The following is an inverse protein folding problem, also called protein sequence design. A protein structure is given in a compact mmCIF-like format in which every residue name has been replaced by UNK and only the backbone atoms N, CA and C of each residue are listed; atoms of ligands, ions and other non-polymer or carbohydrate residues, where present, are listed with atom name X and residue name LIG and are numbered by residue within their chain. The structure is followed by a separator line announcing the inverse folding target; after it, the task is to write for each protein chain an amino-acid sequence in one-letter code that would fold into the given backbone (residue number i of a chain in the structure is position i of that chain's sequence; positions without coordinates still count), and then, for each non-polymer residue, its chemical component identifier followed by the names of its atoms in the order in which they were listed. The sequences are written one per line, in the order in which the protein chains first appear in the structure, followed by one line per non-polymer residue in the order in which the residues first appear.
data_IF_733924044331
#
_entry.id   IF_733924044331
#
_cell.length_a   1.000
_cell.length_b   1.000
_cell.length_c   1.000
_cell.angle_alpha   90.00
_cell.angle_beta   90.00
_cell.angle_gamma   90.00
#
_symmetry.space_group_name_H-M   'P 1'
#
loop_
_entity.id
_entity.type
_entity.pdbx_description
1 polymer ?
#
# COMPACT_ATOMS: atom_id res chain seq x y z
N UNK A 1 -1.76 36.79 -10.19
CA UNK A 1 -1.55 35.59 -9.64
C UNK A 1 -0.46 34.75 -9.75
N UNK A 2 -0.08 34.27 -8.29
CA UNK A 2 1.64 33.25 -8.23
C UNK A 2 1.29 31.85 -8.62
N UNK A 3 1.82 31.83 -9.85
CA UNK A 3 1.94 30.44 -10.01
C UNK A 3 2.36 29.62 -9.51
N UNK A 4 2.34 28.98 -7.85
CA UNK A 4 2.54 28.09 -6.93
C UNK A 4 2.97 27.04 -7.90
N UNK A 5 4.44 26.63 -8.21
CA UNK A 5 4.95 25.68 -8.40
C UNK A 5 4.40 24.32 -7.53
N UNK A 6 4.89 22.99 -8.47
CA UNK A 6 4.56 21.97 -7.92
C UNK A 6 5.14 21.46 -6.34
N UNK A 7 4.68 20.51 -5.80
CA UNK A 7 4.91 20.35 -4.61
C UNK A 7 6.39 19.84 -4.39
N UNK A 8 6.60 20.94 -3.84
CA UNK A 8 8.69 20.59 -3.38
C UNK A 8 8.37 19.95 -2.37
N UNK A 9 8.74 18.82 -2.12
CA UNK A 9 9.07 17.65 -0.77
C UNK A 9 10.29 17.24 -0.99
N UNK A 10 10.93 16.42 0.06
CA UNK A 10 12.26 15.46 -0.26
C UNK A 10 11.29 13.88 0.15
N UNK A 11 11.22 13.46 -0.63
CA UNK A 11 10.48 11.95 -1.28
C UNK A 11 11.71 11.19 -0.79
N UNK A 12 11.57 10.10 0.65
CA UNK A 12 11.52 8.99 0.79
C UNK A 12 12.58 8.13 0.07
N UNK A 13 13.67 7.41 0.11
CA UNK A 13 14.32 6.57 -0.60
C UNK A 13 13.73 5.31 -0.12
N UNK A 14 13.44 4.49 1.03
CA UNK A 14 12.58 3.58 1.43
C UNK A 14 10.90 3.37 0.65
N UNK A 15 10.17 4.65 0.71
CA UNK A 15 9.02 5.02 -0.25
C UNK A 15 9.49 4.52 -1.02
N UNK A 16 10.02 5.08 -1.99
CA UNK A 16 10.03 4.81 -3.39
C UNK A 16 10.83 3.40 -3.78
N UNK A 17 11.20 2.58 -2.96
CA UNK A 17 11.63 1.57 -3.00
C UNK A 17 10.66 0.14 -3.26
N UNK A 18 9.83 1.07 -2.35
CA UNK A 18 8.54 0.39 -1.53
C UNK A 18 7.63 0.16 -2.73
N UNK A 19 7.56 1.31 -3.29
CA UNK A 19 6.42 1.50 -4.27
C UNK A 19 7.08 0.70 -5.77
N UNK A 20 8.25 0.53 -5.73
CA UNK A 20 8.54 -0.29 -6.91
C UNK A 20 8.34 -2.08 -6.85
N UNK A 21 8.14 -2.42 -5.67
CA UNK A 21 7.94 -4.04 -5.34
C UNK A 21 6.66 -4.19 -6.29
N UNK A 22 5.88 -5.26 -6.55
CA UNK A 22 5.25 -5.71 -7.24
C UNK A 22 3.76 -5.68 -6.00
N UNK A 23 4.31 -6.35 -4.49
CA UNK A 23 3.22 -6.10 -2.97
C UNK A 23 4.21 -5.72 -1.85
N UNK A 24 3.34 -5.45 -1.15
CA UNK A 24 4.15 -5.27 0.34
C UNK A 24 3.01 -5.20 1.08
N UNK A 25 3.93 -6.26 2.28
CA UNK A 25 2.79 -5.91 3.43
C UNK A 25 3.53 -5.56 4.56
N UNK A 26 2.98 -4.67 5.32
CA UNK A 26 3.30 -3.24 6.20
C UNK A 26 3.30 -4.26 7.63
N UNK A 27 3.63 -4.24 8.70
CA UNK A 27 3.00 -5.13 9.91
C UNK A 27 3.63 -4.71 11.00
N UNK A 28 2.62 -4.01 12.26
CA UNK A 28 3.61 -3.83 13.52
C UNK A 28 2.56 -3.41 14.63
N UNK A 29 3.17 -3.20 16.04
CA UNK A 29 1.98 -3.28 17.16
C UNK A 29 1.19 -1.66 16.88
N UNK A 30 0.38 -1.26 17.28
CA UNK A 30 -0.43 -0.09 17.67
C UNK A 30 0.84 1.23 17.77
N UNK A 31 0.90 2.15 17.05
CA UNK A 31 2.11 3.03 17.65
C UNK A 31 3.31 2.98 17.42
N UNK A 32 3.80 1.99 16.32
CA UNK A 32 4.69 1.80 15.89
C UNK A 32 5.11 2.51 14.62
N UNK A 33 4.28 3.06 14.40
CA UNK A 33 4.75 4.08 13.02
C UNK A 33 4.01 3.68 11.63
N UNK A 34 3.12 2.89 11.74
CA UNK A 34 2.50 2.16 10.23
C UNK A 34 1.15 3.22 9.43
N UNK A 35 0.72 3.76 10.55
CA UNK A 35 0.07 4.88 9.69
C UNK A 35 0.96 6.34 9.26
N UNK A 36 2.05 6.46 9.97
CA UNK A 36 3.23 7.21 9.56
C UNK A 36 4.00 6.88 8.22
N UNK A 37 4.32 5.57 8.47
CA UNK A 37 4.66 4.92 6.57
C UNK A 37 3.81 4.95 5.81
N UNK A 38 2.46 4.31 5.97
CA UNK A 38 1.63 4.73 5.06
C UNK A 38 1.24 6.08 4.21
N UNK A 39 0.96 6.83 5.48
CA UNK A 39 1.00 8.48 4.74
C UNK A 39 2.12 9.08 4.11
N UNK A 40 3.29 8.76 4.16
CA UNK A 40 4.58 8.72 3.74
C UNK A 40 5.11 7.97 2.33
N UNK A 41 4.33 7.05 2.29
CA UNK A 41 3.92 6.13 0.58
C UNK A 41 2.96 7.13 0.08
N UNK A 42 1.72 7.42 0.27
CA UNK A 42 0.47 7.77 -0.54
C UNK A 42 1.45 9.34 -0.79
N UNK A 43 2.08 10.29 -0.01
CA UNK A 43 2.69 11.57 -0.29
C UNK A 43 3.51 10.89 -1.34
N UNK A 44 4.82 9.86 -1.36
CA UNK A 44 5.08 9.81 -2.57
C UNK A 44 4.58 9.25 -3.84
N UNK A 45 3.82 8.71 -3.75
CA UNK A 45 2.96 8.34 -5.03
C UNK A 45 1.98 9.08 -5.64
N UNK A 46 1.93 10.62 -4.76
CA UNK A 46 1.40 11.85 -5.34
C UNK A 46 2.36 12.49 -6.09
N UNK A 47 3.27 12.55 -5.91
CA UNK A 47 4.13 12.96 -7.22
C UNK A 47 4.19 12.88 -8.39
N UNK A 48 4.03 11.82 -8.73
CA UNK A 48 3.72 10.98 -10.29
C UNK A 48 2.74 11.81 -10.54
N UNK A 49 1.43 12.00 -10.08
CA UNK A 49 0.42 12.37 -11.00
C UNK A 49 -0.42 11.55 -11.38
N UNK A 50 -1.98 12.03 -11.37
CA UNK A 50 -3.13 10.77 -11.64
C UNK A 50 -2.97 9.96 -12.90
N UNK A 51 -2.21 10.56 -13.77
CA UNK A 51 -2.57 9.70 -14.78
C UNK A 51 -0.98 8.82 -15.13
N UNK A 52 -0.34 8.82 -14.01
CA UNK A 52 0.88 7.59 -14.16
C UNK A 52 0.26 6.85 -12.55
N UNK A 53 -0.06 7.56 -11.48
CA UNK A 53 -0.11 6.82 -10.20
C UNK A 53 -1.43 7.14 -9.80
N UNK A 54 -2.51 5.71 -9.85
CA UNK A 54 -4.01 5.84 -9.11
C UNK A 54 -3.69 5.09 -7.89
N UNK A 55 -4.93 5.62 -7.32
CA UNK A 55 -4.67 4.79 -5.75
C UNK A 55 -6.58 4.29 -5.51
N UNK A 56 -6.57 3.06 -5.26
CA UNK A 56 -7.60 2.39 -4.53
C UNK A 56 -7.51 2.18 -2.86
N UNK A 57 -8.35 2.55 -2.21
CA UNK A 57 -7.94 2.94 -0.73
C UNK A 57 -9.05 2.20 0.17
N UNK A 58 -8.73 1.59 1.01
CA UNK A 58 -9.89 0.71 1.77
C UNK A 58 -9.50 0.92 3.26
N UNK A 59 -10.16 1.44 3.79
CA UNK A 59 -10.04 2.08 5.33
C UNK A 59 -11.60 1.26 6.07
N UNK A 60 -11.30 0.49 6.87
CA UNK A 60 -12.69 0.15 7.01
C UNK A 60 -12.75 1.07 8.54
N UNK A 61 -11.57 1.71 8.97
CA UNK A 61 -11.94 2.73 10.07
C UNK A 61 -12.65 3.69 9.93
N UNK A 62 -12.28 4.42 8.55
CA UNK A 62 -12.81 5.77 7.95
C UNK A 62 -11.82 6.59 8.71
N UNK A 63 -10.25 6.28 9.32
CA UNK A 63 -9.52 6.87 9.85
C UNK A 63 -7.99 7.93 9.09
N UNK A 64 -7.19 6.63 8.33
CA UNK A 64 -5.86 6.84 7.83
C UNK A 64 -5.94 7.43 6.39
N UNK A 65 -7.27 6.74 5.85
CA UNK A 65 -6.79 7.07 4.39
C UNK A 65 -7.75 8.37 3.98
N UNK A 66 -8.73 8.56 4.78
CA UNK A 66 -10.13 9.17 4.34
C UNK A 66 -9.87 10.65 3.53
N UNK A 67 -8.36 11.29 4.32
CA UNK A 67 -8.11 12.61 3.34
C UNK A 67 -7.85 12.65 2.08
N UNK A 68 -7.29 11.46 1.24
CA UNK A 68 -6.89 10.69 0.25
C UNK A 68 -8.17 11.23 -0.91
N UNK A 69 -9.73 10.25 -0.03
CA UNK A 69 -11.08 10.25 -0.56
C UNK A 69 -10.72 11.21 -2.00
N UNK A 70 -11.15 12.65 -1.69
CA UNK A 70 -11.30 13.05 -3.20
C UNK A 70 -10.12 13.56 -3.70
N UNK A 71 -9.05 13.40 -3.84
CA UNK A 71 -8.02 13.03 -4.83
C UNK A 71 -8.27 12.84 -6.21
N UNK A 72 -8.08 13.05 -7.48
CA UNK A 72 -8.06 12.89 -8.91
C UNK A 72 -7.30 11.49 -8.97
N UNK A 73 -6.54 10.89 -8.14
CA UNK A 73 -5.58 9.77 -8.04
C UNK A 73 -6.37 8.72 -7.28
N UNK A 74 -7.12 9.30 -6.44
CA UNK A 74 -8.12 7.79 -6.18
C UNK A 74 -9.48 7.57 -6.90
N UNK A 75 -9.21 6.45 -7.63
CA UNK A 75 -9.95 5.38 -8.33
C UNK A 75 -11.39 5.33 -7.63
N UNK A 76 -11.36 4.42 -6.46
CA UNK A 76 -12.47 4.24 -5.49
C UNK A 76 -11.77 4.29 -3.77
N UNK A 77 -12.56 4.56 -2.68
CA UNK A 77 -12.49 4.50 -1.44
C UNK A 77 -13.23 3.59 -0.94
N UNK A 78 -12.99 2.25 -0.44
CA UNK A 78 -14.30 1.44 0.88
C UNK A 78 -13.42 1.27 1.93
N UNK A 79 -15.09 1.76 3.09
CA UNK A 79 -14.96 1.34 4.27
C UNK A 79 -16.04 0.59 4.82
N UNK A 80 -16.78 0.43 4.08
CA UNK A 80 -17.70 -0.99 4.48
C UNK A 80 -17.43 -2.41 3.96
N UNK A 81 -17.96 -3.11 4.63
CA UNK A 81 -17.53 -4.66 3.96
C UNK A 81 -18.08 -5.19 2.28
N UNK A 82 -19.51 -4.44 2.12
CA UNK A 82 -19.89 -4.62 0.64
C UNK A 82 -19.34 -3.84 -0.31
N UNK A 83 -19.01 -2.84 0.16
CA UNK A 83 -18.22 -1.78 -0.57
C UNK A 83 -16.59 -2.51 -0.92
N UNK A 84 -15.91 -2.65 -0.08
CA UNK A 84 -14.71 -3.09 -0.57
C UNK A 84 -14.65 -4.10 -1.07
N UNK A 85 -15.27 -5.53 -1.46
CA UNK A 85 -15.83 -6.95 -1.72
C UNK A 85 -16.16 -6.23 -3.48
N UNK A 86 -17.26 -5.00 -3.47
CA UNK A 86 -17.25 -4.24 -5.19
C UNK A 86 -15.87 -4.07 -5.60
N UNK A 87 -15.34 -2.96 -4.84
CA UNK A 87 -13.95 -2.66 -4.87
C UNK A 87 -13.10 -3.50 -5.93
N UNK A 88 -12.57 -4.59 -4.61
CA UNK A 88 -11.91 -5.64 -4.97
C UNK A 88 -12.15 -6.72 -6.18
N UNK A 89 -13.28 -7.01 -6.34
CA UNK A 89 -14.34 -7.38 -7.77
C UNK A 89 -13.90 -6.65 -9.04
N UNK A 90 -14.20 -5.25 -8.67
CA UNK A 90 -13.39 -4.43 -10.03
C UNK A 90 -11.98 -3.94 -9.96
N UNK A 91 -11.19 -4.32 -9.22
CA UNK A 91 -9.80 -4.42 -9.57
C UNK A 91 -9.35 -5.44 -10.22
N UNK A 92 -9.30 -6.61 -9.93
CA UNK A 92 -9.65 -8.14 -10.55
C UNK A 92 -10.09 -7.64 -12.42
N UNK A 93 -11.19 -7.01 -11.80
CA UNK A 93 -11.87 -7.11 -13.67
C UNK A 93 -11.08 -5.69 -14.25
N UNK A 94 -10.30 -4.82 -13.38
CA UNK A 94 -9.33 -3.97 -14.41
C UNK A 94 -8.12 -4.54 -14.69
N UNK A 95 -7.66 -5.35 -13.89
CA UNK A 95 -6.88 -6.43 -14.07
C UNK A 95 -6.41 -7.11 -15.76
N UNK A 96 -7.66 -7.71 -15.49
CA UNK A 96 -8.21 -8.69 -16.95
C UNK A 96 -8.52 -8.13 -18.02
N UNK A 97 -8.64 -6.64 -18.05
CA UNK A 97 -9.18 -5.70 -19.05
C UNK A 97 -7.21 -5.56 -19.32
N UNK A 98 -6.65 -5.18 -18.85
CA UNK A 98 -5.30 -4.91 -18.74
C UNK A 98 -4.35 -6.14 -19.81
N UNK A 99 -4.58 -7.11 -19.01
CA UNK A 99 -4.21 -8.21 -19.60
C UNK A 99 -4.69 -8.89 -21.07
N UNK A 100 -6.00 -8.57 -21.28
CA UNK A 100 -6.43 -8.50 -22.63
C UNK A 100 -5.82 -7.54 -23.61
N UNK A 101 -5.57 -5.94 -23.10
CA UNK A 101 -4.80 -5.15 -23.84
C UNK A 101 -4.08 -5.59 -24.09
N UNK A 102 -2.66 -6.05 -23.26
CA UNK A 102 -1.56 -6.58 -23.26
C UNK A 102 -1.37 -7.60 -24.15
N UNK A 103 -2.08 -8.48 -24.51
CA UNK A 103 -1.94 -9.60 -25.38
C UNK A 103 -2.19 -9.02 -26.85
N UNK A 104 -3.42 -8.07 -26.93
CA UNK A 104 -3.12 -7.60 -27.87
C UNK A 104 -2.05 -6.84 -28.86
N UNK A 105 -1.77 -6.00 -27.68
CA UNK A 105 -0.76 -5.02 -28.03
C UNK A 105 0.73 -5.80 -27.81
N UNK A 106 0.91 -7.41 -27.90
CA UNK A 106 1.69 -8.09 -27.73
C UNK A 106 2.77 -7.65 -27.11
N UNK A 107 2.48 -6.80 -25.98
CA UNK A 107 3.23 -6.35 -24.91
C UNK A 107 3.37 -7.34 -23.42
N UNK A 108 4.87 -7.35 -22.91
CA UNK A 108 5.00 -8.21 -21.34
C UNK A 108 3.72 -7.71 -20.24
N UNK A 109 4.42 -5.93 -20.61
CA UNK A 109 3.95 -5.36 -19.17
C UNK A 109 3.08 -4.14 -19.84
N UNK A 110 1.97 -4.11 -18.64
CA UNK A 110 1.62 -2.68 -18.49
C UNK A 110 1.64 -1.42 -18.44
N UNK A 111 2.32 -0.78 -20.00
CA UNK A 111 2.93 0.65 -19.88
C UNK A 111 1.90 1.78 -19.42
N UNK A 112 0.82 1.56 -19.31
CA UNK A 112 -0.16 2.97 -18.71
C UNK A 112 0.12 3.32 -17.08
N UNK A 113 -0.81 3.44 -16.41
CA UNK A 113 -1.22 4.26 -15.27
C UNK A 113 -0.72 3.04 -14.22
N UNK A 114 0.07 3.08 -13.18
CA UNK A 114 0.06 1.66 -11.91
C UNK A 114 -1.00 2.27 -10.65
N UNK A 115 -1.65 1.31 -10.01
CA UNK A 115 -2.64 1.59 -9.46
C UNK A 115 -2.06 0.81 -8.02
N UNK A 116 -1.87 1.59 -7.12
CA UNK A 116 -1.77 0.90 -5.42
C UNK A 116 -2.92 0.60 -5.16
N UNK A 117 -3.23 -0.24 -4.95
CA UNK A 117 -4.46 -0.81 -3.87
C UNK A 117 -3.67 -1.08 -2.61
N UNK A 118 -4.09 0.09 -1.23
CA UNK A 118 -3.86 0.26 -0.33
C UNK A 118 -4.86 -0.27 0.93
N UNK A 119 -4.51 -0.88 1.50
CA UNK A 119 -5.63 -1.31 2.85
C UNK A 119 -4.86 -1.27 3.96
N UNK A 120 -5.80 -0.40 4.65
CA UNK A 120 -4.80 -0.08 6.07
C UNK A 120 -4.70 -0.70 7.44
N UNK A 121 -5.98 -1.70 7.30
CA UNK A 121 -6.40 -2.61 8.53
C UNK A 121 -6.40 -4.15 7.62
N UNK A 122 -5.65 -4.97 7.13
CA UNK A 122 -5.78 -6.07 6.34
C UNK A 122 -6.63 -7.37 7.72
N UNK A 123 -6.47 -6.82 9.10
CA UNK A 123 -6.87 -7.98 9.24
C UNK A 123 -8.64 -8.37 10.09
N UNK A 124 -8.92 -6.92 9.38
CA UNK A 124 -10.84 -6.31 9.65
C UNK A 124 -11.18 -7.01 8.79
N UNK A 125 -10.72 -7.05 7.26
CA UNK A 125 -10.75 -7.97 6.28
C UNK A 125 -10.88 -9.39 6.42
N UNK A 126 -9.64 -9.80 6.86
CA UNK A 126 -9.53 -11.53 6.91
C UNK A 126 -10.40 -12.03 7.90
N UNK A 127 -11.18 -11.00 9.17
CA UNK A 127 -12.52 -10.96 9.99
C UNK A 127 -13.85 -11.16 9.67
N UNK A 128 -13.93 -10.27 9.09
CA UNK A 128 -14.98 -9.76 8.77
C UNK A 128 -15.94 -10.20 7.53
N UNK A 129 -14.74 -10.38 6.30
CA UNK A 129 -15.21 -11.10 4.30
C UNK A 129 -14.56 -12.09 4.22
N UNK A 130 -13.52 -12.65 5.15
CA UNK A 130 -12.27 -13.31 4.41
C UNK A 130 -12.63 -14.17 2.84
N UNK A 131 -14.06 -14.94 2.83
CA UNK A 131 -14.51 -15.21 2.08
C UNK A 131 -14.77 -14.74 0.69
N UNK A 132 -14.82 -13.38 0.83
CA UNK A 132 -15.29 -12.37 -0.14
C UNK A 132 -14.11 -11.64 -0.75
N UNK A 133 -13.08 -11.20 -0.13
CA UNK A 133 -11.79 -10.74 -0.44
C UNK A 133 -10.88 -10.83 -0.24
N UNK A 134 -10.29 -12.44 -0.01
CA UNK A 134 -8.96 -13.01 0.45
C UNK A 134 -8.68 -13.80 -0.93
N UNK A 135 -9.79 -14.43 -1.77
CA UNK A 135 -9.48 -14.80 -3.48
C UNK A 135 -9.27 -13.41 -4.41
N UNK A 136 -9.71 -12.77 -4.42
CA UNK A 136 -8.91 -11.52 -4.99
C UNK A 136 -8.00 -10.90 -4.91
N UNK A 137 -7.82 -10.74 -3.53
CA UNK A 137 -6.72 -10.49 -3.04
C UNK A 137 -5.28 -11.21 -3.39
N UNK A 138 -5.49 -12.60 -3.26
CA UNK A 138 -4.40 -13.68 -3.64
C UNK A 138 -4.49 -13.41 -5.41
N UNK A 139 -5.18 -13.28 -6.26
CA UNK A 139 -5.39 -12.89 -7.58
C UNK A 139 -4.67 -12.03 -7.88
N UNK A 140 -4.61 -10.73 -7.46
CA UNK A 140 -3.82 -9.65 -7.69
C UNK A 140 -2.71 -9.77 -7.32
N UNK A 141 -2.47 -10.80 -6.01
CA UNK A 141 -0.74 -10.38 -5.63
C UNK A 141 -0.30 -11.22 -6.83
N UNK A 142 -0.51 -12.67 -7.42
CA UNK A 142 -0.40 -13.42 -8.21
C UNK A 142 -0.08 -12.73 -9.34
N UNK A 143 -0.82 -12.03 -9.98
CA UNK A 143 -0.63 -11.61 -11.53
C UNK A 143 -0.71 -9.47 -11.77
N UNK A 144 -0.87 -9.17 -10.14
CA UNK A 144 -0.88 -7.86 -10.67
C UNK A 144 0.16 -7.08 -11.32
N UNK A 145 1.65 -7.69 -11.02
CA UNK A 145 2.70 -7.17 -11.07
C UNK A 145 2.89 -6.74 -12.90
N UNK A 146 2.37 -7.71 -13.64
CA UNK A 146 2.57 -7.22 -14.76
C UNK A 146 1.23 -6.39 -15.41
N UNK A 147 0.55 -6.77 -14.76
CA UNK A 147 -0.57 -5.22 -14.70
C UNK A 147 -0.56 -4.27 -14.50
N UNK A 148 0.67 -3.51 -13.61
CA UNK A 148 0.79 -2.69 -13.21
C UNK A 148 -0.33 -1.92 -11.77
N UNK A 149 -0.68 -3.17 -11.31
CA UNK A 149 -1.38 -3.72 -10.31
C UNK A 149 -0.53 -3.98 -9.13
N UNK A 150 -0.51 -3.00 -7.93
CA UNK A 150 0.20 -3.43 -6.61
C UNK A 150 -0.46 -3.39 -5.13
N UNK A 151 -0.26 -3.78 -4.61
CA UNK A 151 -0.87 -4.11 -3.05
C UNK A 151 -0.01 -3.64 -2.12
N UNK A 152 -0.66 -3.07 -1.21
CA UNK A 152 -0.36 -2.58 0.14
C UNK A 152 -1.13 -2.89 1.34
N UNK A 153 -0.77 -4.01 1.77
CA UNK A 153 -1.43 -4.58 2.80
C UNK A 153 -0.94 -4.36 4.00
N UNK A 154 -1.61 -3.19 4.83
CA UNK A 154 -1.46 -3.47 6.60
C UNK A 154 -1.90 -3.36 7.19
N UNK A 155 -1.31 -3.85 8.64
CA UNK A 155 -1.74 -4.88 9.60
C UNK A 155 -1.69 -4.37 11.04
N UNK A 156 -2.11 -4.06 11.96
CA UNK A 156 -1.46 -4.07 13.62
C UNK A 156 -1.77 -5.62 14.04
N UNK A 157 -2.46 -6.37 13.49
CA UNK A 157 -2.07 -7.88 14.25
C UNK A 157 -1.68 -8.86 12.92
N UNK A 158 -0.46 -9.16 13.10
CA UNK A 158 0.57 -9.47 12.16
C UNK A 158 0.58 -10.90 13.05
N UNK A 159 -0.37 -12.39 13.27
CA UNK A 159 -0.96 -13.13 13.68
C UNK A 159 -0.83 -14.08 12.58
N UNK A 160 -0.29 -15.56 12.23
CA UNK A 160 -0.40 -16.44 11.57
C UNK A 160 -1.55 -16.79 10.43
N UNK A 161 -2.91 -16.30 11.35
CA UNK A 161 -4.29 -16.68 10.50
C UNK A 161 -4.53 -15.54 9.58
N UNK A 162 -3.67 -13.95 10.13
CA UNK A 162 -3.93 -12.83 9.18
C UNK A 162 -2.90 -12.91 7.85
N UNK A 163 -1.67 -13.27 8.61
CA UNK A 163 -0.69 -13.17 7.25
C UNK A 163 -0.39 -15.23 7.66
N UNK A 164 -1.38 -15.42 6.56
CA UNK A 164 -1.52 -16.74 6.21
C UNK A 164 0.01 -17.51 4.81
N UNK A 165 0.15 -18.41 4.74
CA UNK A 165 1.04 -19.16 3.62
C UNK A 165 0.63 -18.15 2.26
N UNK A 166 -1.10 -18.34 1.88
CA UNK A 166 -1.37 -17.58 0.89
C UNK A 166 -0.89 -16.30 0.55
N UNK A 167 -0.82 -15.84 1.93
CA UNK A 167 -0.08 -14.13 1.50
C UNK A 167 0.98 -14.25 1.42
N UNK A 168 2.04 -14.65 1.84
CA UNK A 168 3.20 -15.29 2.45
C UNK A 168 3.67 -15.49 0.76
N UNK A 169 3.84 -16.28 0.15
CA UNK A 169 4.02 -16.82 -0.95
C UNK A 169 4.03 -15.71 -2.17
N UNK A 170 2.56 -14.91 -1.85
CA UNK A 170 3.09 -13.70 -3.24
C UNK A 170 2.96 -12.71 -2.83
N UNK A 171 3.79 -12.34 -1.17
CA UNK A 171 3.96 -10.67 -1.53
C UNK A 171 5.56 -11.07 -0.46
N UNK A 172 6.61 -10.88 -1.22
CA UNK A 172 7.77 -11.23 -0.89
C UNK A 172 8.46 -10.09 -0.34
N UNK A 173 7.95 -8.44 -0.57
CA UNK A 173 8.01 -7.09 -0.09
C UNK A 173 7.78 -6.97 1.78
N UNK A 174 8.19 -6.84 2.69
CA UNK A 174 7.45 -7.04 4.09
C UNK A 174 8.72 -6.07 4.63
N UNK A 175 7.54 -5.11 5.91
CA UNK A 175 8.35 -3.93 6.56
C UNK A 175 7.40 -4.58 7.92
N UNK A 176 8.61 -4.86 8.65
CA UNK A 176 8.26 -5.25 10.20
C UNK A 176 8.66 -3.84 11.26
N UNK A 177 7.62 -3.52 11.36
CA UNK A 177 7.98 -2.09 12.61
C UNK A 177 7.80 -2.73 13.79
N UNK A 178 7.56 -2.07 14.71
CA UNK A 178 8.01 -2.68 16.23
C UNK A 178 6.89 -3.54 16.80
N UNK A 179 6.89 -5.35 16.77
CA UNK A 179 5.96 -6.72 17.29
C UNK A 179 5.93 -6.50 18.93
N UNK A 180 4.91 -6.62 19.31
CA UNK A 180 4.72 -7.11 20.71
C UNK A 180 5.55 -8.71 21.00
N UNK A 181 5.73 -9.48 20.35
CA UNK A 181 6.01 -10.84 20.33
C UNK A 181 7.18 -11.03 19.29
N UNK A 182 8.78 -11.69 19.53
CA UNK A 182 9.38 -12.31 18.51
C UNK A 182 8.52 -13.34 17.70
N UNK A 183 7.24 -13.91 17.97
CA UNK A 183 6.49 -14.62 17.15
C UNK A 183 5.95 -14.09 15.90
N UNK A 184 5.53 -12.44 16.55
CA UNK A 184 4.67 -11.44 15.19
C UNK A 184 5.74 -11.01 14.37
N UNK A 185 7.35 -11.04 14.71
CA UNK A 185 8.42 -10.83 14.16
C UNK A 185 8.41 -11.73 13.13
N UNK A 186 8.77 -12.87 13.75
CA UNK A 186 8.74 -14.20 12.48
C UNK A 186 7.74 -14.48 11.71
N UNK A 187 6.24 -14.16 11.90
CA UNK A 187 5.41 -14.29 11.14
C UNK A 187 5.34 -13.15 10.11
N UNK A 188 6.29 -11.89 10.33
CA UNK A 188 6.21 -11.19 8.98
C UNK A 188 7.24 -11.49 8.19
N UNK A 189 8.49 -11.30 8.61
CA UNK A 189 9.71 -11.23 7.98
C UNK A 189 10.83 -13.12 8.56
N UNK A 190 10.34 -13.43 8.94
CA UNK A 190 10.85 -14.97 9.03
C UNK A 190 11.89 -14.96 9.98
N UNK A 191 12.18 -14.38 11.07
CA UNK A 191 12.95 -13.80 11.92
C UNK A 191 12.39 -13.10 13.23
N UNK A 192 12.63 -13.49 14.38
CA UNK A 192 13.09 -12.81 15.46
C UNK A 192 13.74 -10.73 15.14
N UNK A 193 13.43 -10.32 16.28
CA UNK A 193 14.52 -8.78 15.86
C UNK A 193 12.91 -7.47 15.63
N UNK A 194 11.91 -7.71 15.10
CA UNK A 194 11.44 -6.23 15.36
C UNK A 194 10.34 -6.06 17.05
N UNK A 195 10.42 -7.20 17.42
CA UNK A 195 10.08 -6.89 19.01
C UNK A 195 10.72 -6.02 19.73
N UNK A 196 12.10 -6.19 19.16
CA UNK A 196 12.90 -4.99 20.39
C UNK A 196 13.03 -4.26 19.53
N UNK A 197 12.76 -3.73 18.59
CA UNK A 197 12.88 -2.14 17.33
C UNK A 197 12.20 -1.05 19.05
N UNK A 198 12.92 0.70 18.58
CA UNK A 198 12.27 1.41 19.11
C UNK A 198 10.51 1.30 19.07
N UNK A 199 9.96 1.99 19.81
CA UNK A 199 8.87 2.43 19.70
C UNK A 199 8.07 2.96 17.75
N UNK A 200 9.29 3.98 17.81
CA UNK A 200 9.05 4.68 16.47
C UNK A 200 10.43 4.89 15.55
N UNK A 201 10.29 5.23 14.62
CA UNK A 201 11.16 5.26 13.35
C UNK A 201 12.22 4.38 12.96
N UNK A 202 12.35 2.95 13.28
CA UNK A 202 12.27 1.91 13.04
C UNK A 202 12.01 0.65 12.36
N UNK A 203 12.24 0.00 11.36
CA UNK A 203 11.87 -1.10 10.98
C UNK A 203 12.55 -2.50 9.95
N UNK A 204 12.10 -3.31 10.15
CA UNK A 204 13.11 -4.35 8.87
C UNK A 204 12.55 -4.21 7.92
N UNK A 205 13.15 -4.47 6.59
CA UNK A 205 12.64 -4.18 5.34
C UNK A 205 13.30 -5.35 4.54
N UNK A 206 12.05 -6.86 4.75
CA UNK A 206 12.75 -7.36 3.87
C UNK A 206 11.85 -7.83 2.60
N UNK A 207 13.08 -7.87 1.18
CA UNK A 207 12.49 -7.74 -0.06
C UNK A 207 13.04 -9.26 -0.94
N UNK A 208 12.74 -9.94 -1.98
CA UNK A 208 13.40 -10.93 -2.79
C UNK A 208 15.19 -10.67 -3.03
N UNK A 209 15.09 -9.33 -2.85
CA UNK A 209 16.66 -9.01 -3.49
C UNK A 209 17.36 -9.44 -2.39
N UNK A 210 16.78 -9.31 -1.39
CA UNK A 210 18.03 -9.82 0.19
C UNK A 210 17.82 -11.08 0.95
N UNK A 211 18.65 -11.33 1.64
CA UNK A 211 18.70 -12.76 1.92
C UNK A 211 18.42 -12.78 3.49
N UNK A 212 18.12 -11.59 4.39
CA UNK A 212 17.82 -11.17 5.32
C UNK A 212 17.37 -10.02 5.38
N UNK A 213 16.46 -9.76 6.47
CA UNK A 213 15.76 -8.61 6.66
C UNK A 213 17.08 -7.07 7.42
N UNK A 214 17.12 -6.53 6.48
CA UNK A 214 17.51 -4.88 6.53
C UNK A 214 16.99 -4.02 7.47
N UNK A 215 17.69 -3.58 8.44
CA UNK A 215 17.40 -2.19 9.56
C UNK A 215 17.38 -1.10 8.58
N UNK A 216 15.71 -0.62 8.50
CA UNK A 216 15.86 0.60 8.10
C UNK A 216 15.21 2.02 9.05
N UNK A 217 15.73 3.08 8.92
CA UNK A 217 14.90 4.38 9.29
C UNK A 217 13.25 4.50 8.58
N UNK A 218 12.47 4.39 9.73
CA UNK A 218 11.01 4.73 8.66
C UNK A 218 10.69 6.23 8.70
N UNK A 219 10.58 6.69 7.31
CA UNK A 219 10.44 7.94 6.81
C UNK A 219 9.13 8.80 7.67
N UNK A 220 9.28 9.92 8.12
CA UNK A 220 8.34 10.60 8.11
C UNK A 220 7.69 12.06 7.32
N UNK A 221 6.69 12.12 6.81
CA UNK A 221 6.77 12.96 6.24
C UNK A 221 5.68 14.17 6.58
N UNK A 222 5.93 15.45 7.08
CA UNK A 222 5.69 16.43 7.60
C UNK A 222 3.88 16.24 7.28
N UNK A 223 3.23 16.68 8.27
CA UNK A 223 1.81 16.65 8.50
C UNK A 223 1.33 17.75 6.93
N UNK A 224 2.31 19.44 6.89
CA UNK A 224 2.30 20.17 6.40
C UNK A 224 2.47 19.96 4.79
N UNK A 225 3.30 18.98 4.92
CA UNK A 225 3.67 18.84 3.18
C UNK A 225 2.25 17.86 2.86
N UNK A 226 1.77 16.71 3.77
CA UNK A 226 0.51 15.94 3.18
C UNK A 226 -0.60 16.82 2.93
N UNK A 227 -0.71 17.91 4.02
CA UNK A 227 -1.48 18.94 3.91
C UNK A 227 -1.89 19.58 2.14
N UNK A 228 -0.47 20.06 1.95
CA UNK A 228 0.05 20.74 0.79
C UNK A 228 0.12 20.12 -0.70
N UNK A 229 0.32 19.18 -0.64
CA UNK A 229 -0.16 18.09 -1.61
C UNK A 229 -1.30 17.96 -1.93
N UNK A 230 -1.93 17.42 -0.80
CA UNK A 230 -4.01 17.41 -0.93
C UNK A 230 -4.05 18.60 -1.42
N UNK A 231 -4.23 19.72 -1.06
CA UNK A 231 -4.53 20.73 -1.33
C UNK A 231 -4.43 21.47 -2.77
N UNK A 232 -2.77 20.64 -3.15
CA UNK A 232 -2.41 21.30 -4.90
C UNK A 232 -3.37 20.23 -5.41
N UNK A 233 -3.48 19.33 -5.66
CA UNK A 233 -4.52 17.92 -6.14
C UNK A 233 -5.81 18.50 -6.31
N UNK A 234 -6.59 18.58 -4.97
CA UNK A 234 -8.24 19.00 -4.97
C UNK A 234 -8.17 20.59 -5.65
N UNK A 235 -7.54 21.55 -5.94
CA UNK A 235 -7.53 22.39 -6.58
C UNK A 235 -7.27 22.31 -7.62
N UNK A 236 -6.29 21.32 -8.40
CA UNK A 236 -6.13 20.79 -10.08
C UNK A 236 -7.41 20.52 -10.66
N UNK A 237 -7.66 19.22 -9.74
CA UNK A 237 -9.12 18.55 -10.38
C UNK A 237 -10.12 19.40 -10.48
N UNK A 238 -10.73 20.78 -10.11
CA UNK A 238 -11.61 21.34 -9.78
C UNK A 238 -11.53 22.42 -11.26
N UNK A 239 -10.22 22.38 -11.74
CA UNK A 239 -10.03 23.18 -13.42
C UNK A 239 -10.15 22.21 -14.45
N UNK A 240 -10.34 21.14 -14.30
CA UNK A 240 -10.78 20.21 -15.38
C UNK A 240 -11.97 19.62 -15.70
#
# INVERSE_FOLDING_TARGET
MKQRTAPTGTVSKLCLDILKQPHTLIAGATGSGKSVLINSLVYTALFNGPNKTQLILIDPKRVELIDYKPLPHTMAYGSEPREIAKILKQATALMDRRYNDMQKRHIKRYDGSDVYIIVDEFADLMTAQKRETLPALCRIAQLGRAAGIHLILATQRPTRDIINGQIKVNIDSRVALRCPTKQDSRNIINTGGAELLPRYGSGYYLTPDTMQPLLVNIPMTDPTDINNIISYWTRKARRW
#
